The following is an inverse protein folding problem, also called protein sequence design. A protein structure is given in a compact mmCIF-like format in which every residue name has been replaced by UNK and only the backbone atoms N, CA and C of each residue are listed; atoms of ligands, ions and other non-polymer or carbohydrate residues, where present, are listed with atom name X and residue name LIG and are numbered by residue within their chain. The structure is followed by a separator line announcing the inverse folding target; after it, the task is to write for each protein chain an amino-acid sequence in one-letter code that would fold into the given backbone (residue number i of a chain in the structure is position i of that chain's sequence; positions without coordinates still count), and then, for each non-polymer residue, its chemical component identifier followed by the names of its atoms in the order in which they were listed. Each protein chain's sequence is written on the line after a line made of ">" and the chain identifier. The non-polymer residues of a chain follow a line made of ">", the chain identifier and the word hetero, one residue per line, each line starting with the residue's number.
data_IF_779295884975
#
_entry.id   IF_779295884975
#
_cell.length_a   1.000
_cell.length_b   1.000
_cell.length_c   1.000
_cell.angle_alpha   90.00
_cell.angle_beta   90.00
_cell.angle_gamma   90.00
#
_symmetry.space_group_name_H-M   'P 1'
#
loop_
_entity.id
_entity.type
_entity.pdbx_description
1 polymer ?
#
# COMPACT_ATOMS: atom_id res chain seq x y z
N UNK A 1 38.17 35.07 -26.77
CA UNK A 1 36.53 33.65 -26.29
C UNK A 1 36.22 34.24 -25.56
N UNK A 2 35.05 33.73 -25.34
CA UNK A 2 33.98 34.42 -23.78
C UNK A 2 33.68 32.99 -23.17
N UNK A 3 33.47 33.43 -21.80
CA UNK A 3 33.38 31.36 -21.09
C UNK A 3 32.60 31.12 -21.41
N UNK A 4 31.48 31.33 -22.28
CA UNK A 4 30.42 30.51 -22.97
C UNK A 4 30.73 29.90 -23.79
N UNK A 5 31.65 30.33 -24.51
CA UNK A 5 32.06 29.11 -26.04
C UNK A 5 32.52 27.86 -25.26
N UNK A 6 33.41 28.11 -24.26
CA UNK A 6 34.14 27.21 -23.37
C UNK A 6 32.40 26.00 -22.97
N UNK A 7 31.93 26.59 -22.58
CA UNK A 7 30.72 25.56 -21.49
C UNK A 7 30.16 24.93 -22.52
N UNK A 8 29.53 25.85 -23.97
CA UNK A 8 28.90 25.05 -24.50
C UNK A 8 29.38 23.65 -25.15
N UNK A 9 31.42 23.70 -25.47
CA UNK A 9 32.02 22.56 -25.64
C UNK A 9 32.02 21.44 -24.62
N UNK A 10 31.80 22.01 -23.51
CA UNK A 10 32.13 20.96 -22.06
C UNK A 10 31.08 20.27 -21.89
N UNK A 11 29.79 21.01 -22.07
CA UNK A 11 28.77 20.61 -21.60
C UNK A 11 28.36 19.19 -22.36
N UNK A 12 28.20 18.27 -21.03
CA UNK A 12 27.58 17.17 -22.00
C UNK A 12 26.37 17.44 -22.99
N UNK A 13 26.67 16.85 -24.07
CA UNK A 13 25.35 17.61 -25.22
C UNK A 13 24.96 16.00 -25.00
N UNK A 14 23.79 15.90 -24.32
CA UNK A 14 22.83 14.74 -23.66
C UNK A 14 21.49 14.60 -24.89
N UNK A 15 21.99 13.88 -26.12
CA UNK A 15 20.78 13.64 -26.90
C UNK A 15 19.39 13.59 -26.29
N UNK A 16 18.50 14.54 -26.20
CA UNK A 16 17.43 14.22 -25.18
C UNK A 16 16.22 13.50 -25.79
N UNK A 17 16.53 13.10 -27.34
CA UNK A 17 15.48 11.61 -28.15
C UNK A 17 15.69 10.42 -27.55
N UNK A 18 16.94 10.15 -27.38
CA UNK A 18 17.70 8.77 -27.24
C UNK A 18 17.43 8.59 -25.71
N UNK A 19 17.64 9.53 -24.97
CA UNK A 19 17.02 9.28 -23.53
C UNK A 19 15.86 9.18 -23.45
N UNK A 20 15.15 9.94 -24.28
CA UNK A 20 13.58 9.12 -24.06
C UNK A 20 13.11 8.28 -24.84
N UNK A 21 14.07 7.54 -25.79
CA UNK A 21 14.19 6.40 -26.25
C UNK A 21 14.08 5.18 -25.24
N UNK A 22 15.41 5.41 -24.62
CA UNK A 22 15.68 4.62 -23.28
C UNK A 22 14.45 4.21 -22.47
N UNK A 23 14.10 5.38 -21.86
CA UNK A 23 13.08 5.66 -20.92
C UNK A 23 11.53 4.55 -21.63
N UNK A 24 11.39 5.13 -22.64
CA UNK A 24 10.63 3.97 -23.53
C UNK A 24 10.75 2.91 -23.43
N UNK A 25 11.45 2.32 -23.12
CA UNK A 25 12.10 0.86 -23.49
C UNK A 25 12.73 -0.19 -22.40
N UNK A 26 12.00 0.85 -21.28
CA UNK A 26 12.43 0.47 -19.91
C UNK A 26 11.32 -0.17 -19.81
N UNK A 27 11.58 -1.75 -19.69
CA UNK A 27 10.84 -2.64 -18.52
C UNK A 27 10.99 -3.49 -17.43
N UNK A 28 9.69 -3.67 -16.35
CA UNK A 28 10.77 -4.68 -15.22
C UNK A 28 11.38 -6.02 -15.76
N UNK A 29 12.39 -6.36 -15.26
CA UNK A 29 13.59 -7.38 -15.31
C UNK A 29 12.57 -8.86 -14.50
N UNK A 30 13.08 -9.89 -14.98
CA UNK A 30 12.20 -10.75 -14.00
C UNK A 30 12.41 -11.37 -12.66
N UNK A 31 13.77 -10.43 -12.42
CA UNK A 31 14.53 -10.27 -11.03
C UNK A 31 14.68 -8.92 -10.40
N UNK A 32 14.01 -8.64 -10.88
CA UNK A 32 14.02 -6.76 -10.26
C UNK A 32 12.21 -6.84 -9.85
N UNK A 33 12.21 -6.24 -8.49
CA UNK A 33 11.18 -5.87 -7.64
C UNK A 33 10.46 -4.87 -7.76
N UNK A 34 9.35 -4.17 -7.61
CA UNK A 34 8.96 -3.23 -8.67
C UNK A 34 9.45 -1.70 -7.67
N UNK A 35 10.53 -1.71 -6.68
CA UNK A 35 10.64 -0.65 -5.56
C UNK A 35 11.58 -0.04 -6.71
N UNK A 36 12.97 -1.50 -6.98
CA UNK A 36 13.89 -1.39 -8.06
C UNK A 36 13.42 -0.84 -8.96
N UNK A 37 12.34 -1.45 -9.93
CA UNK A 37 11.97 -0.63 -10.92
C UNK A 37 11.81 0.69 -11.02
N UNK A 38 11.28 0.83 -9.72
CA UNK A 38 10.93 2.70 -10.03
C UNK A 38 12.00 3.49 -9.54
N UNK A 39 13.24 3.26 -8.85
CA UNK A 39 14.24 3.72 -8.59
C UNK A 39 14.62 3.54 -9.85
N UNK A 40 14.86 2.83 -10.86
CA UNK A 40 15.62 2.74 -12.24
C UNK A 40 14.94 3.98 -13.09
N UNK A 41 13.10 4.06 -13.30
CA UNK A 41 12.69 4.86 -14.08
C UNK A 41 12.74 6.19 -13.39
N UNK A 42 12.82 6.67 -12.07
CA UNK A 42 13.75 7.74 -11.92
C UNK A 42 14.55 8.36 -12.32
N UNK A 43 15.38 7.66 -12.38
CA UNK A 43 17.00 7.78 -12.92
C UNK A 43 16.91 8.09 -14.44
N UNK A 44 16.11 7.31 -15.07
CA UNK A 44 15.65 7.51 -16.62
C UNK A 44 15.10 8.86 -16.47
N UNK A 45 14.03 8.75 -16.10
CA UNK A 45 13.36 10.51 -16.06
C UNK A 45 14.25 11.51 -15.44
N UNK A 46 14.91 11.79 -14.64
CA UNK A 46 15.72 12.67 -14.23
C UNK A 46 17.09 13.04 -15.33
N UNK A 47 17.20 12.42 -16.39
CA UNK A 47 18.05 12.46 -17.14
C UNK A 47 17.22 13.38 -18.44
N UNK A 48 15.84 13.44 -18.74
CA UNK A 48 15.11 13.60 -19.12
C UNK A 48 14.29 15.18 -19.03
N UNK A 49 15.18 15.95 -19.94
CA UNK A 49 14.44 17.42 -19.48
C UNK A 49 13.22 17.24 -19.89
N UNK A 50 12.71 17.87 -19.49
CA UNK A 50 11.11 19.07 -19.85
C UNK A 50 9.43 17.78 -20.18
N UNK A 51 9.95 16.79 -19.28
CA UNK A 51 8.90 15.82 -18.81
C UNK A 51 8.60 16.29 -17.88
N UNK A 52 7.19 15.66 -17.40
CA UNK A 52 6.23 15.27 -16.24
C UNK A 52 6.66 14.07 -15.29
N UNK A 53 7.71 14.22 -14.52
CA UNK A 53 8.36 12.86 -14.12
C UNK A 53 7.35 12.16 -13.18
N UNK A 54 6.25 12.34 -12.61
CA UNK A 54 5.40 11.52 -12.26
C UNK A 54 4.71 10.94 -13.05
N UNK A 55 3.89 11.41 -13.90
CA UNK A 55 3.48 11.15 -15.07
C UNK A 55 3.83 10.08 -15.94
N UNK A 56 4.86 10.25 -16.35
CA UNK A 56 5.50 9.53 -17.08
C UNK A 56 6.02 7.86 -16.35
N UNK A 57 6.44 8.13 -15.39
CA UNK A 57 6.68 7.21 -14.15
C UNK A 57 5.33 6.27 -14.34
N UNK A 58 4.24 6.95 -14.18
CA UNK A 58 2.92 6.31 -13.58
C UNK A 58 2.66 5.62 -15.19
N UNK A 59 2.72 6.22 -16.53
CA UNK A 59 2.72 5.59 -17.79
C UNK A 59 3.47 4.44 -17.69
N UNK A 60 5.17 4.45 -17.38
CA UNK A 60 5.75 3.36 -17.60
C UNK A 60 5.20 2.31 -16.50
N UNK A 61 5.04 2.75 -15.33
CA UNK A 61 4.57 1.20 -14.09
C UNK A 61 3.22 0.59 -14.80
N UNK A 62 2.69 1.39 -15.76
CA UNK A 62 0.99 0.52 -16.75
C UNK A 62 1.98 -0.20 -17.54
N UNK A 63 2.74 0.18 -18.14
CA UNK A 63 3.17 -0.34 -19.59
C UNK A 63 4.17 -1.60 -19.26
N UNK A 64 5.06 -1.24 -18.54
CA UNK A 64 6.45 -1.96 -18.28
C UNK A 64 6.34 -2.89 -16.96
N UNK A 65 5.38 -2.88 -16.31
CA UNK A 65 5.23 -3.70 -15.59
C UNK A 65 4.89 -5.39 -15.64
N UNK A 66 5.05 -5.96 -15.00
CA UNK A 66 5.45 -7.74 -15.33
C UNK A 66 4.19 -8.23 -15.02
N UNK A 67 3.49 -7.47 -13.92
CA UNK A 67 2.14 -8.53 -13.78
C UNK A 67 0.93 -7.71 -14.29
N UNK A 68 0.55 -8.80 -14.94
CA UNK A 68 -0.95 -8.54 -16.20
C UNK A 68 -1.56 -7.76 -15.33
N UNK A 69 -2.09 -8.56 -13.76
CA UNK A 69 -3.37 -7.97 -12.27
C UNK A 69 -3.12 -6.73 -12.73
N UNK A 70 -1.97 -6.66 -11.86
CA UNK A 70 -1.50 -5.38 -11.31
C UNK A 70 -1.88 -4.14 -11.84
N UNK A 71 -1.59 -3.84 -13.22
CA UNK A 71 -1.95 -2.99 -14.30
C UNK A 71 -3.77 -3.01 -14.48
N UNK A 72 -4.12 -3.61 -14.53
CA UNK A 72 -5.54 -4.15 -14.68
C UNK A 72 -6.71 -3.43 -13.69
N UNK A 73 -5.93 -3.51 -12.43
CA UNK A 73 -6.66 -2.93 -11.51
C UNK A 73 -6.72 -1.53 -11.11
N UNK A 74 -5.13 -0.97 -11.30
CA UNK A 74 -4.49 0.07 -11.52
C UNK A 74 -5.65 1.02 -12.47
N UNK A 75 -6.03 0.58 -13.43
CA UNK A 75 -6.62 1.03 -14.87
C UNK A 75 -8.23 1.34 -14.29
N UNK A 76 -8.63 0.27 -13.59
CA UNK A 76 -10.26 0.56 -12.88
C UNK A 76 -10.27 1.71 -12.27
N UNK A 77 -9.51 2.92 -11.62
CA UNK A 77 -9.60 3.78 -10.97
C UNK A 77 -9.39 5.05 -11.99
N UNK A 78 -10.24 6.16 -11.91
CA UNK A 78 -9.94 7.15 -13.00
C UNK A 78 -9.36 8.14 -12.77
N UNK A 79 -8.67 8.16 -11.74
CA UNK A 79 -7.55 8.92 -11.10
C UNK A 79 -6.45 8.23 -9.96
N UNK A 80 -5.42 8.21 -10.50
CA UNK A 80 -4.55 7.43 -9.59
C UNK A 80 -3.16 8.31 -9.12
N UNK A 81 -2.80 8.04 -8.21
CA UNK A 81 -1.66 9.11 -8.09
C UNK A 81 -0.51 7.85 -7.91
N UNK A 82 0.98 8.37 -7.97
CA UNK A 82 2.05 7.72 -8.02
C UNK A 82 2.00 6.60 -6.85
N UNK A 83 1.90 7.46 -5.69
CA UNK A 83 2.07 6.47 -4.36
C UNK A 83 1.05 5.49 -3.75
N UNK A 84 -0.46 6.07 -4.42
CA UNK A 84 -0.89 4.85 -4.51
C UNK A 84 -0.89 3.37 -5.39
N UNK A 85 -0.22 3.79 -6.47
CA UNK A 85 0.33 2.88 -7.54
C UNK A 85 1.36 2.41 -6.37
N UNK A 86 2.34 2.38 -6.28
CA UNK A 86 3.09 2.02 -5.50
C UNK A 86 3.17 0.84 -4.40
N UNK A 87 1.84 1.36 -3.22
CA UNK A 87 1.27 1.01 -2.48
C UNK A 87 0.59 -0.60 -2.96
N UNK A 88 -0.26 -0.62 -4.28
CA UNK A 88 -0.92 -1.38 -4.48
C UNK A 88 0.01 -2.56 -4.90
N UNK A 89 1.36 -2.20 -5.63
CA UNK A 89 2.50 -2.83 -6.33
C UNK A 89 2.73 -3.86 -5.44
N UNK A 90 3.61 -3.05 -4.55
CA UNK A 90 4.06 -3.44 -3.39
C UNK A 90 3.13 -4.91 -2.53
N UNK A 91 1.87 -4.45 -2.84
CA UNK A 91 0.66 -5.26 -1.70
C UNK A 91 0.76 -6.73 -2.94
N UNK A 92 0.83 -6.63 -4.27
CA UNK A 92 0.68 -8.04 -5.16
C UNK A 92 2.16 -8.46 -5.22
N UNK A 93 3.09 -8.04 -4.65
CA UNK A 93 4.51 -8.62 -5.07
C UNK A 93 4.17 -9.65 -3.77
N UNK A 94 4.04 -8.78 -2.87
CA UNK A 94 3.82 -9.30 -1.26
C UNK A 94 2.81 -10.74 -1.26
N UNK A 95 1.45 -10.32 -2.07
CA UNK A 95 0.48 -11.96 -2.14
C UNK A 95 0.89 -12.79 -3.20
N UNK A 96 1.96 -12.11 -4.39
CA UNK A 96 2.56 -13.35 -5.36
C UNK A 96 3.65 -13.86 -4.83
N UNK A 97 4.55 -13.76 -3.77
CA UNK A 97 5.53 -14.28 -2.70
C UNK A 97 4.60 -15.25 -1.68
N UNK A 98 3.23 -14.72 -1.56
CA UNK A 98 2.96 -15.45 -0.39
C UNK A 98 1.62 -16.43 -0.86
N UNK A 99 1.49 -16.34 -2.39
CA UNK A 99 1.10 -18.03 -3.03
C UNK A 99 1.98 -18.90 -3.48
N UNK A 100 3.47 -18.57 -3.45
CA UNK A 100 4.39 -19.55 -3.34
C UNK A 100 4.62 -20.10 -1.54
N UNK A 101 4.17 -19.56 -0.58
CA UNK A 101 4.37 -19.81 0.81
C UNK A 101 2.77 -20.56 1.32
N UNK A 102 1.81 -20.48 0.29
CA UNK A 102 0.52 -20.89 0.88
C UNK A 102 0.22 -22.03 0.13
N UNK A 103 0.95 -22.98 -0.79
CA UNK A 103 0.97 -24.22 -1.40
C UNK A 103 1.53 -25.05 -0.10
N UNK A 104 1.77 -24.54 0.99
CA UNK A 104 2.60 -25.47 2.06
C UNK A 104 1.56 -25.43 3.43
N UNK A 105 0.89 -24.67 3.47
CA UNK A 105 -0.51 -24.47 4.19
C UNK A 105 -1.71 -23.76 3.74
N UNK A 106 -2.01 -25.27 2.89
CA UNK A 106 -3.89 -25.33 2.61
C UNK A 106 -4.27 -26.65 2.29
N UNK A 107 -4.30 -27.36 3.11
CA UNK A 107 -5.06 -28.94 3.02
C UNK A 107 -5.97 -28.41 4.66
N UNK A 108 -7.10 -29.04 4.83
CA UNK A 108 -8.10 -28.19 5.73
C UNK A 108 -8.67 -27.27 5.61
N UNK A 109 -9.70 -27.02 4.72
CA UNK A 109 -11.10 -26.23 5.35
C UNK A 109 -12.23 -26.35 4.16
N UNK A 110 -12.78 -27.46 3.94
CA UNK A 110 -13.88 -27.21 3.22
C UNK A 110 -15.17 -26.91 3.72
N UNK A 111 -15.89 -25.69 3.93
CA UNK A 111 -17.05 -25.41 3.93
C UNK A 111 -18.30 -25.78 5.20
N UNK A 112 -18.86 -25.00 4.92
CA UNK A 112 -19.34 -23.65 5.03
C UNK A 112 -20.76 -22.86 6.41
N UNK A 113 -21.37 -21.67 6.24
CA UNK A 113 -22.67 -21.27 6.43
C UNK A 113 -22.63 -20.83 7.82
N UNK A 114 -23.11 -19.32 7.55
CA UNK A 114 -23.60 -17.89 7.88
C UNK A 114 -23.90 -18.30 9.69
N UNK A 115 -23.20 -16.72 9.74
CA UNK A 115 -23.51 -16.62 12.02
C UNK A 115 -24.62 -15.30 11.72
N UNK A 116 -25.81 -16.39 12.15
CA UNK A 116 -26.88 -15.33 12.40
C UNK A 116 -27.38 -15.63 14.13
N UNK A 117 -26.66 -13.74 14.80
CA UNK A 117 -26.52 -13.66 15.34
C UNK A 117 -28.16 -13.39 16.25
N UNK A 118 -28.96 -14.66 17.03
CA UNK A 118 -30.12 -14.29 17.68
C UNK A 118 -29.81 -13.10 18.68
N UNK A 119 -30.11 -11.85 18.60
CA UNK A 119 -30.46 -11.26 20.09
C UNK A 119 -31.92 -11.63 20.42
N UNK A 120 -32.28 -11.70 21.68
CA UNK A 120 -33.38 -12.09 21.89
C UNK A 120 -33.53 -12.19 23.68
N UNK A 121 -34.07 -10.71 24.21
CA UNK A 121 -34.52 -10.49 25.56
C UNK A 121 -34.32 -10.50 27.02
N UNK A 122 -34.30 -10.17 27.36
CA UNK A 122 -34.10 -10.23 28.65
C UNK A 122 -34.47 -11.46 29.51
N UNK A 123 -34.53 -11.65 30.79
CA UNK A 123 -35.02 -12.34 31.93
C UNK A 123 -34.45 -11.81 33.12
N UNK A 124 -34.57 -11.14 33.85
CA UNK A 124 -34.65 -10.56 35.55
C UNK A 124 -35.63 -11.37 36.13
N UNK A 125 -34.66 -12.27 37.19
CA UNK A 125 -35.02 -12.87 38.37
C UNK A 125 -34.25 -13.28 39.29
N UNK A 126 -33.68 -12.67 40.15
CA UNK A 126 -32.81 -13.10 41.11
C UNK A 126 -33.57 -14.09 42.08
N UNK A 127 -32.10 -14.98 42.28
CA UNK A 127 -32.07 -15.68 43.72
C UNK A 127 -31.10 -15.42 44.09
N UNK A 128 -31.22 -14.46 45.51
CA UNK A 128 -30.69 -14.37 46.76
C UNK A 128 -30.37 -16.04 47.16
N UNK A 129 -28.97 -16.19 47.73
CA UNK A 129 -28.47 -16.24 49.10
C UNK A 129 -27.44 -17.25 49.45
N UNK A 130 -26.53 -16.93 49.65
CA UNK A 130 -24.96 -17.05 50.13
C UNK A 130 -23.95 -16.21 51.17
N UNK A 131 -24.65 -15.66 52.15
CA UNK A 131 -24.03 -14.37 52.76
C UNK A 131 -22.70 -15.43 53.70
N UNK A 132 -21.85 -15.06 54.43
CA UNK A 132 -20.98 -14.86 55.51
C UNK A 132 -20.44 -16.12 55.45
N UNK A 133 -18.98 -16.16 56.22
CA UNK A 133 -18.36 -15.01 57.13
C UNK A 133 -16.52 -14.99 56.22
N UNK A 134 -15.75 -13.51 56.65
CA UNK A 134 -15.41 -12.93 57.96
C UNK A 134 -14.91 -11.80 57.16
N UNK A 135 -15.24 -10.43 57.71
CA UNK A 135 -14.62 -9.39 57.94
C UNK A 135 -14.64 -8.43 56.78
N UNK A 136 -15.15 -6.98 56.73
CA UNK A 136 -15.58 -5.91 58.08
C UNK A 136 -14.19 -4.66 58.39
N UNK A 137 -14.43 -3.46 58.11
CA UNK A 137 -15.33 -3.09 58.06
C UNK A 137 -14.82 -1.66 57.14
N UNK A 138 -15.05 -0.65 56.35
CA UNK A 138 -15.69 0.61 56.91
C UNK A 138 -16.04 1.90 55.53
N UNK A 139 -17.43 1.79 55.72
CA UNK A 139 -18.08 2.95 54.51
C UNK A 139 -18.40 4.10 54.46
N UNK A 140 -18.16 4.74 53.69
CA UNK A 140 -19.17 5.99 52.91
C UNK A 140 -18.58 7.51 52.87
N UNK A 141 -18.86 7.85 52.30
CA UNK A 141 -19.13 9.40 51.95
C UNK A 141 -18.20 9.85 50.98
N UNK A 142 -18.25 10.53 50.36
CA UNK A 142 -19.74 11.43 49.66
C UNK A 142 -20.17 11.86 47.90
N UNK A 143 -20.85 11.19 46.99
CA UNK A 143 -21.35 12.01 46.08
C UNK A 143 -22.48 13.07 46.13
N UNK A 144 -22.20 14.37 45.92
CA UNK A 144 -23.51 15.15 46.15
C UNK A 144 -23.26 16.12 45.40
N UNK A 145 -23.87 16.68 44.14
CA UNK A 145 -24.85 17.52 43.63
C UNK A 145 -23.65 19.06 43.17
N UNK A 146 -24.01 19.32 42.45
CA UNK A 146 -24.34 20.69 41.84
C UNK A 146 -25.09 20.90 40.58
N UNK A 147 -26.46 21.48 40.68
CA UNK A 147 -27.22 22.32 39.93
C UNK A 147 -27.57 23.61 39.59
N UNK A 148 -27.02 24.46 38.96
CA UNK A 148 -27.93 25.60 39.00
C UNK A 148 -28.02 26.20 37.46
#
# INVERSE_FOLDING_TARGET
>A
MTFAALNLYFDPQVNLEYERFKLRQAQQTDTESVDMFYARLWKLVSTCVGLNQHEEICAHIIQGCRSNMLWKRILRQPVITLDEILILARSHEFMATAKGQASVASSAAKHPVALKIKFFGMCSLGLKEQLSELGGADLSRRCTAAKT
#
